data_IF_852242226380
#
_entry.id   IF_852242226380
#
_cell.length_a   1.000
_cell.length_b   1.000
_cell.length_c   1.000
_cell.angle_alpha   90.00
_cell.angle_beta   90.00
_cell.angle_gamma   90.00
#
_symmetry.space_group_name_H-M   'P 1'
#
loop_
_entity.id
_entity.type
_entity.pdbx_description
1 polymer ?
#
# COMPACT_ATOMS: atom_id res chain seq x y z
N UNK A 1 14.84 1.81 17.49
CA UNK A 1 14.06 2.99 17.47
C UNK A 1 12.84 3.04 18.29
N UNK A 2 12.74 4.12 18.52
CA UNK A 2 10.91 3.86 19.85
C UNK A 2 9.73 3.90 18.36
N UNK A 3 9.32 2.90 18.07
CA UNK A 3 7.96 2.93 17.10
C UNK A 3 6.74 3.01 17.74
N UNK A 4 6.87 3.04 19.13
CA UNK A 4 5.48 2.55 20.26
C UNK A 4 4.70 4.14 20.01
N UNK A 5 5.65 5.08 19.71
CA UNK A 5 5.38 6.49 19.31
C UNK A 5 4.32 6.99 18.51
N UNK A 6 4.68 6.09 17.61
CA UNK A 6 3.87 6.06 16.05
C UNK A 6 2.43 5.55 16.02
N UNK A 7 1.28 5.68 15.69
CA UNK A 7 -0.17 4.78 15.79
C UNK A 7 0.17 4.12 14.82
N UNK A 8 -0.12 2.66 14.81
CA UNK A 8 -0.07 1.63 13.95
C UNK A 8 -0.98 0.78 13.68
N UNK A 9 -1.69 0.09 12.60
CA UNK A 9 -2.62 -1.13 12.57
C UNK A 9 -1.69 -2.47 12.58
N UNK A 10 -1.95 -3.26 13.51
CA UNK A 10 -0.99 -4.47 13.38
C UNK A 10 -1.41 -5.11 12.61
N UNK A 11 -1.73 -4.74 11.32
CA UNK A 11 -1.96 -5.96 9.69
C UNK A 11 -1.18 -7.39 9.77
N UNK A 12 0.16 -7.06 10.12
CA UNK A 12 1.41 -7.54 10.19
C UNK A 12 1.79 -8.21 11.39
N UNK A 13 1.35 -9.58 11.62
CA UNK A 13 1.53 -10.12 13.27
C UNK A 13 2.62 -11.03 12.58
N UNK A 14 3.35 -11.02 12.15
CA UNK A 14 4.45 -11.80 12.09
C UNK A 14 5.26 -11.42 10.72
N UNK A 15 6.78 -11.26 11.21
CA UNK A 15 7.82 -10.97 9.92
C UNK A 15 7.84 -12.29 8.73
N UNK A 16 7.76 -11.42 7.73
CA UNK A 16 7.72 -12.33 6.38
C UNK A 16 8.90 -12.92 6.55
N UNK A 17 9.01 -14.09 5.53
CA UNK A 17 10.53 -14.88 5.79
C UNK A 17 11.91 -14.17 4.57
N UNK A 18 13.37 -14.54 4.88
CA UNK A 18 13.72 -14.43 4.38
C UNK A 18 14.64 -15.59 3.52
N UNK A 19 14.49 -15.85 2.25
CA UNK A 19 14.89 -16.93 1.65
C UNK A 19 15.82 -17.35 0.65
N UNK A 20 16.68 -18.24 0.81
CA UNK A 20 17.92 -18.08 -0.01
C UNK A 20 17.84 -18.40 -1.32
N UNK A 21 18.15 -18.08 -2.37
CA UNK A 21 18.16 -18.09 -4.19
C UNK A 21 19.02 -19.14 -4.07
N UNK A 22 19.72 -20.33 -3.88
CA UNK A 22 20.90 -20.92 -4.41
C UNK A 22 20.45 -21.12 -6.16
N UNK A 23 19.59 -21.41 -5.99
CA UNK A 23 19.60 -22.35 -8.04
C UNK A 23 19.61 -20.59 -8.67
N UNK A 24 19.37 -19.47 -8.02
CA UNK A 24 19.29 -18.50 -8.69
C UNK A 24 21.26 -18.13 -8.52
N UNK A 25 21.49 -18.07 -7.59
CA UNK A 25 22.63 -17.78 -7.82
C UNK A 25 24.14 -19.08 -9.12
N UNK A 26 23.16 -20.04 -8.79
CA UNK A 26 23.82 -20.49 -9.75
C UNK A 26 23.49 -20.45 -11.45
N UNK A 27 22.17 -20.23 -11.29
CA UNK A 27 21.92 -19.71 -13.02
C UNK A 27 22.35 -18.58 -13.76
N UNK A 28 23.08 -17.44 -12.39
CA UNK A 28 23.86 -16.04 -12.66
C UNK A 28 25.06 -16.62 -12.75
N UNK A 29 26.27 -18.24 -12.92
CA UNK A 29 27.08 -18.17 -12.17
C UNK A 29 28.09 -17.44 -11.32
N UNK A 30 27.16 -17.10 -10.33
CA UNK A 30 27.60 -15.90 -9.09
C UNK A 30 27.65 -16.90 -8.04
N UNK A 31 29.13 -16.24 -7.48
CA UNK A 31 29.95 -16.58 -6.20
C UNK A 31 29.34 -15.41 -4.89
N UNK A 32 27.65 -15.14 -5.21
CA UNK A 32 27.09 -14.14 -4.66
C UNK A 32 26.36 -15.03 -4.17
N UNK A 33 25.85 -15.09 -2.60
CA UNK A 33 24.82 -15.42 -2.04
C UNK A 33 23.08 -14.67 -1.82
N UNK A 34 22.73 -15.38 -3.08
CA UNK A 34 21.12 -14.23 -3.00
C UNK A 34 20.34 -14.80 -1.99
N UNK A 35 19.33 -13.38 -1.35
CA UNK A 35 18.44 -13.58 -0.44
C UNK A 35 17.23 -12.77 -1.00
N UNK A 36 16.08 -13.30 -0.73
CA UNK A 36 14.82 -12.82 -0.97
C UNK A 36 14.09 -12.19 0.83
N UNK A 37 14.06 -10.90 0.58
CA UNK A 37 12.48 -10.87 1.94
C UNK A 37 11.27 -10.66 0.99
N UNK A 38 10.36 -11.96 1.76
CA UNK A 38 8.88 -12.25 1.23
C UNK A 38 7.99 -11.41 1.26
N UNK A 39 8.11 -9.99 1.07
CA UNK A 39 6.94 -8.85 1.77
C UNK A 39 5.93 -9.31 0.15
N UNK A 40 6.07 -10.27 -0.43
CA UNK A 40 4.72 -10.26 -1.38
C UNK A 40 3.94 -11.05 -0.61
N UNK A 41 4.14 -11.62 0.38
CA UNK A 41 3.71 -12.58 1.77
C UNK A 41 2.90 -12.33 2.89
N UNK A 42 3.00 -10.76 3.04
CA UNK A 42 2.06 -9.61 3.53
C UNK A 42 0.67 -9.43 3.32
N UNK A 43 -0.13 -9.38 4.57
CA UNK A 43 -1.64 -9.77 4.20
C UNK A 43 -2.23 -8.45 3.36
N UNK A 44 -3.52 -8.72 3.35
CA UNK A 44 -4.37 -7.82 2.39
C UNK A 44 -4.45 -8.33 1.01
N UNK A 45 -5.57 -8.32 0.05
CA UNK A 45 -5.94 -8.85 -1.02
C UNK A 45 -4.53 -8.91 -1.37
N UNK A 46 -4.18 -10.25 -1.71
CA UNK A 46 -2.77 -10.62 -2.75
C UNK A 46 -1.36 -9.85 -1.59
N UNK A 47 -1.43 -8.89 -0.84
CA UNK A 47 -0.43 -9.00 0.01
C UNK A 47 0.78 -8.03 -0.73
N UNK A 48 1.47 -7.53 -0.42
CA UNK A 48 2.49 -6.91 -0.66
C UNK A 48 3.41 -5.54 0.42
N UNK A 49 4.73 -5.28 -0.64
CA UNK A 49 5.42 -3.87 0.40
C UNK A 49 4.31 -2.69 0.84
N UNK A 50 3.03 -2.50 0.21
CA UNK A 50 2.72 -1.49 1.04
C UNK A 50 1.70 -1.42 1.94
N UNK A 51 1.46 -2.76 2.78
CA UNK A 51 0.77 -2.98 3.78
C UNK A 51 1.25 -2.48 5.07
N UNK A 52 3.29 -2.87 4.69
CA UNK A 52 3.90 -2.09 5.92
C UNK A 52 3.70 -0.59 5.79
N UNK A 53 3.61 0.32 5.10
CA UNK A 53 2.66 1.48 4.93
C UNK A 53 1.63 1.94 5.69
N UNK A 54 0.99 1.09 5.01
CA UNK A 54 -0.59 1.55 5.02
C UNK A 54 -1.18 1.03 6.91
N UNK A 55 -0.51 0.26 7.75
CA UNK A 55 -0.39 0.21 8.97
C UNK A 55 -0.46 1.19 9.34
N UNK A 56 0.69 2.30 9.51
CA UNK A 56 0.64 3.39 9.95
C UNK A 56 -0.13 4.56 9.27
N UNK A 57 -0.53 4.76 7.60
CA UNK A 57 -1.20 5.43 7.16
C UNK A 57 -2.46 5.58 7.45
N UNK A 58 -3.36 4.32 7.80
CA UNK A 58 -4.45 4.40 8.20
C UNK A 58 -4.83 3.94 9.68
N UNK A 59 -3.95 3.77 10.91
CA UNK A 59 -3.69 4.30 12.07
C UNK A 59 -3.85 5.64 12.33
N UNK A 60 -2.99 6.57 11.21
CA UNK A 60 -2.78 8.39 11.30
C UNK A 60 -4.49 8.46 10.84
N UNK A 61 -4.99 8.04 9.91
CA UNK A 61 -6.19 8.16 9.50
C UNK A 61 -7.49 7.99 10.70
N UNK A 62 -7.50 7.07 10.77
CA UNK A 62 -8.47 6.33 12.02
C UNK A 62 -8.26 7.75 13.70
N UNK A 63 -6.98 7.86 13.97
CA UNK A 63 -6.71 8.71 15.18
C UNK A 63 -7.32 9.97 14.70
N UNK A 64 -7.15 10.34 13.44
CA UNK A 64 -7.90 11.69 12.74
C UNK A 64 -9.33 11.60 12.87
N UNK A 65 -10.21 10.70 13.00
CA UNK A 65 -11.54 10.58 12.91
C UNK A 65 -11.74 10.35 11.67
N UNK A 66 -11.54 9.41 10.47
CA UNK A 66 -11.61 9.93 9.05
C UNK A 66 -12.47 8.80 9.01
N UNK A 67 -13.18 8.80 8.06
CA UNK A 67 -14.66 7.95 7.58
C UNK A 67 -14.09 7.08 5.77
N UNK A 68 -13.33 7.79 5.48
CA UNK A 68 -13.16 7.74 4.30
C UNK A 68 -11.90 7.57 4.07
N UNK A 69 -11.32 7.23 2.71
CA UNK A 69 -10.03 7.14 2.64
C UNK A 69 -10.06 7.99 1.11
N UNK A 70 -9.25 8.50 0.79
CA UNK A 70 -9.14 8.96 -0.82
C UNK A 70 -7.29 8.75 -1.51
N UNK A 71 -7.15 8.23 -2.20
CA UNK A 71 -5.82 7.87 -2.82
C UNK A 71 -5.36 7.46 -4.71
N UNK A 72 -4.57 7.59 -5.03
CA UNK A 72 -4.10 7.81 -6.04
C UNK A 72 -3.11 6.40 -6.78
N UNK A 73 -3.16 6.37 -7.45
CA UNK A 73 -2.20 5.21 -8.63
C UNK A 73 -2.56 4.60 -10.18
N UNK A 74 -1.45 4.07 -10.59
CA UNK A 74 -1.91 3.90 -11.74
C UNK A 74 -3.07 2.77 -11.97
N UNK A 75 -3.68 2.61 -13.13
CA UNK A 75 -5.05 1.78 -13.10
C UNK A 75 -4.87 -0.13 -12.53
N UNK A 76 -3.75 -0.24 -12.66
CA UNK A 76 -2.99 -1.67 -11.83
C UNK A 76 -2.23 -1.19 -10.88
N UNK A 77 -2.56 -0.07 -9.61
CA UNK A 77 -1.93 -0.57 -8.96
C UNK A 77 -2.48 -0.94 -7.78
N UNK A 78 -1.13 -1.83 -7.28
CA UNK A 78 -1.02 -2.84 -5.94
C UNK A 78 -1.18 -1.97 -4.98
N UNK A 79 -1.03 0.03 -4.64
CA UNK A 79 -1.20 0.12 -3.75
C UNK A 79 -2.75 0.58 -3.83
N UNK A 80 -3.25 1.12 -4.87
CA UNK A 80 -4.61 1.17 -4.67
C UNK A 80 -5.58 0.28 -3.99
N UNK A 81 -5.27 -1.14 -4.60
CA UNK A 81 -5.96 -2.76 -4.06
C UNK A 81 -5.65 -2.49 -2.55
N UNK A 82 -4.44 -2.41 -2.23
CA UNK A 82 -4.13 -2.39 -0.30
C UNK A 82 -4.57 -1.35 0.08
N UNK A 83 -4.58 -0.53 -0.25
CA UNK A 83 -5.62 0.91 0.49
C UNK A 83 -7.22 0.04 0.25
N UNK A 84 -7.39 -0.14 -1.02
CA UNK A 84 -9.25 -0.10 -0.71
C UNK A 84 -9.50 -1.79 0.51
N UNK A 85 -8.29 -2.78 0.25
CA UNK A 85 -8.42 -3.72 1.26
C UNK A 85 -8.01 -2.95 2.74
N UNK A 86 -7.39 -2.93 3.12
CA UNK A 86 -7.43 -1.79 4.57
C UNK A 86 -8.77 -1.00 4.57
N UNK A 87 -9.08 -0.12 3.81
CA UNK A 87 -10.23 0.40 4.42
C UNK A 87 -11.45 -0.44 4.18
N UNK A 88 -11.50 -1.35 3.42
CA UNK A 88 -12.67 -2.10 4.12
C UNK A 88 -12.73 -2.61 4.86
N UNK A 89 -11.61 -3.30 5.51
CA UNK A 89 -11.74 -3.84 6.89
C UNK A 89 -11.84 -3.02 7.87
N UNK A 90 -11.47 -1.66 7.75
CA UNK A 90 -11.44 -1.00 8.80
C UNK A 90 -12.98 0.33 8.82
N UNK A 91 -13.90 -0.93 7.97
CA UNK A 91 -15.28 -0.34 7.40
C UNK A 91 -15.00 1.56 7.11
N UNK A 92 -14.16 1.65 6.32
CA UNK A 92 -13.72 3.18 5.82
C UNK A 92 -14.07 3.26 4.56
N UNK A 93 -14.95 4.18 3.58
CA UNK A 93 -15.21 4.32 2.56
C UNK A 93 -14.00 4.50 1.95
N UNK A 94 -13.76 4.13 0.19
CA UNK A 94 -12.29 4.50 -0.05
C UNK A 94 -12.95 5.02 -1.50
N UNK A 95 -12.04 5.76 -2.37
CA UNK A 95 -12.08 6.34 -3.34
C UNK A 95 -10.89 6.31 -3.74
N UNK A 96 -10.62 5.78 -5.02
CA UNK A 96 -9.53 5.93 -6.19
C UNK A 96 -9.41 6.59 -7.34
N UNK A 97 -8.13 7.64 -7.29
CA UNK A 97 -8.32 8.40 -8.71
C UNK A 97 -6.69 7.51 -9.54
N UNK A 98 -7.46 6.83 -10.32
CA UNK A 98 -6.45 6.06 -11.65
C UNK A 98 -6.24 6.53 -12.66
N UNK A 99 -4.73 7.45 -12.59
CA UNK A 99 -4.21 7.93 -13.39
C UNK A 99 -3.58 6.89 -14.84
N UNK A 100 -4.28 7.21 -16.15
CA UNK A 100 -3.81 6.29 -17.30
C UNK A 100 -2.59 7.07 -17.72
N UNK A 101 -1.35 6.43 -17.23
CA UNK A 101 -0.12 6.48 -17.94
C UNK A 101 -0.24 6.11 -19.37
N UNK A 102 -1.16 4.77 -20.23
CA UNK A 102 -1.12 4.50 -20.99
C UNK A 102 -2.80 5.02 -21.39
N UNK A 103 -2.88 5.97 -22.44
CA UNK A 103 -4.09 6.15 -23.09
C UNK A 103 -5.19 5.36 -23.15
N UNK A 104 -6.22 5.11 -22.33
CA UNK A 104 -7.68 4.14 -22.71
C UNK A 104 -6.60 2.92 -21.99
N UNK A 105 -5.96 3.15 -21.33
CA UNK A 105 -5.99 1.77 -20.37
C UNK A 105 -6.42 1.37 -19.16
N UNK A 106 -7.36 1.97 -18.50
CA UNK A 106 -8.55 2.06 -17.88
C UNK A 106 -9.73 1.23 -18.48
N UNK A 107 -10.15 0.30 -17.93
CA UNK A 107 -11.58 -0.88 -18.39
C UNK A 107 -11.92 -1.28 -16.80
N UNK A 108 -13.21 -0.95 -17.19
CA UNK A 108 -14.07 -0.91 -15.63
C UNK A 108 -14.16 -2.53 -15.55
N UNK A 109 -14.81 -3.86 -16.61
CA UNK A 109 -14.05 -4.64 -16.87
C UNK A 109 -13.12 -5.53 -16.81
N UNK A 110 -11.95 -4.65 -16.36
CA UNK A 110 -10.57 -5.02 -16.37
C UNK A 110 -10.24 -6.33 -15.00
N UNK A 111 -9.40 -6.94 -15.71
CA UNK A 111 -8.82 -8.14 -14.30
C UNK A 111 -7.59 -7.40 -13.79
N UNK A 112 -7.33 -8.07 -12.77
CA UNK A 112 -6.71 -7.83 -11.63
C UNK A 112 -6.75 -7.10 -10.54
N UNK A 113 -5.97 -5.79 -10.66
CA UNK A 113 -6.26 -5.14 -9.18
C UNK A 113 -7.96 -4.10 -9.78
N UNK A 114 -8.27 -3.81 -10.79
CA UNK A 114 -9.31 -3.60 -11.26
C UNK A 114 -10.49 -4.46 -10.37
N UNK A 115 -10.50 -5.86 -10.96
CA UNK A 115 -11.47 -6.11 -10.59
C UNK A 115 -11.39 -6.42 -8.95
N UNK A 116 -10.66 -6.75 -8.49
CA UNK A 116 -10.23 -6.27 -6.54
C UNK A 116 -10.86 -5.20 -6.46
N UNK A 117 -10.89 -4.11 -6.89
CA UNK A 117 -11.42 -2.62 -6.61
C UNK A 117 -12.81 -2.66 -6.18
N UNK A 118 -13.35 -3.79 -7.22
CA UNK A 118 -15.11 -3.88 -7.34
C UNK A 118 -15.35 -4.34 -6.35
N UNK A 119 -14.53 -6.19 -6.05
CA UNK A 119 -14.86 -6.82 -4.74
C UNK A 119 -14.29 -5.90 -3.41
N UNK A 120 -13.79 -5.39 -3.39
CA UNK A 120 -13.47 -4.38 -2.20
C UNK A 120 -14.22 -3.22 -1.83
N UNK A 121 -15.38 -3.33 -2.92
CA UNK A 121 -16.36 -2.27 -2.38
C UNK A 121 -16.21 -0.72 -2.68
N UNK A 122 -15.34 -0.32 -3.68
CA UNK A 122 -14.59 0.82 -3.72
C UNK A 122 -15.62 1.82 -4.21
N UNK A 123 -16.10 2.58 -3.79
CA UNK A 123 -17.10 4.03 -3.55
C UNK A 123 -16.53 4.56 -5.18
N UNK A 124 -15.62 4.67 -5.75
CA UNK A 124 -15.64 5.73 -6.52
C UNK A 124 -14.65 5.04 -6.95
N UNK A 125 -14.64 5.27 -8.84
CA UNK A 125 -13.09 5.06 -9.70
C UNK A 125 -12.91 6.45 -10.39
N UNK A 126 -12.25 7.51 -10.30
CA UNK A 126 -11.75 8.25 -11.21
C UNK A 126 -10.46 7.81 -12.46
N UNK A 127 -11.07 8.24 -13.66
CA UNK A 127 -9.42 7.60 -14.53
C UNK A 127 -8.96 8.90 -15.28
N UNK A 128 -8.15 9.68 -14.75
CA UNK A 128 -7.63 10.63 -14.60
C UNK A 128 -6.34 10.52 -15.58
N UNK A 129 -6.49 11.63 -17.16
CA UNK A 129 -5.18 11.53 -18.13
C UNK A 129 -3.80 11.42 -17.44
N UNK A 130 -3.01 10.65 -17.91
CA UNK A 130 -1.45 10.32 -17.56
C UNK A 130 -1.09 12.01 -18.04
N UNK A 131 0.21 12.35 -16.49
CA UNK A 131 0.24 13.56 -16.30
C UNK A 131 -0.49 14.61 -15.71
N UNK A 132 -1.67 14.27 -15.21
CA UNK A 132 -2.49 15.02 -14.36
C UNK A 132 -1.57 15.55 -12.78
N UNK A 133 -2.15 16.00 -12.29
CA UNK A 133 -1.72 16.38 -11.11
C UNK A 133 -2.30 15.83 -10.13
N UNK A 134 -2.18 14.47 -9.66
CA UNK A 134 -2.93 13.53 -8.78
C UNK A 134 -3.24 14.03 -7.18
N UNK A 135 -2.03 14.95 -6.53
CA UNK A 135 -2.92 15.88 -5.58
C UNK A 135 -3.67 16.49 -5.71
N UNK A 136 -4.09 17.42 -6.36
CA UNK A 136 -4.34 18.40 -6.30
C UNK A 136 -6.01 17.79 -6.94
N UNK A 137 -6.23 16.82 -7.51
CA UNK A 137 -7.34 15.94 -8.56
C UNK A 137 -7.29 15.29 -7.07
N UNK A 138 -6.80 14.59 -5.93
CA UNK A 138 -6.93 14.21 -5.16
C UNK A 138 -8.02 14.60 -3.45
N UNK A 139 -7.36 16.66 -3.78
CA UNK A 139 -7.68 17.54 -2.93
C UNK A 139 -9.24 17.62 -3.46
N UNK A 140 -9.61 18.02 -4.60
CA UNK A 140 -10.75 18.42 -5.22
C UNK A 140 -11.76 17.15 -4.46
N UNK A 141 -11.37 16.12 -4.82
CA UNK A 141 -12.15 14.90 -4.34
C UNK A 141 -12.23 15.23 -2.94
N UNK A 142 -11.40 14.99 -2.34
CA UNK A 142 -12.10 15.66 -0.67
C UNK A 142 -12.88 16.59 -0.25
N UNK A 143 -12.62 18.20 -0.97
CA UNK A 143 -13.64 18.77 -1.13
C UNK A 143 -14.70 18.74 -0.86
N UNK A 144 -15.18 17.69 -2.33
CA UNK A 144 -16.63 17.74 -3.10
C UNK A 144 -17.22 16.38 -1.93
N UNK A 145 -16.29 15.37 -1.40
CA UNK A 145 -16.94 14.92 0.01
C UNK A 145 -17.05 15.04 1.38
N UNK A 146 -16.44 16.37 1.93
CA UNK A 146 -16.53 16.81 2.77
C UNK A 146 -17.87 17.94 2.61
N UNK A 147 -17.98 18.86 1.59
CA UNK A 147 -19.59 19.16 1.15
C UNK A 147 -21.05 17.54 1.66
N UNK A 148 -20.16 16.74 1.02
CA UNK A 148 -21.09 15.61 1.61
C UNK A 148 -21.47 15.31 2.81
N UNK A 149 -20.53 15.80 3.85
CA UNK A 149 -20.53 15.49 5.24
C UNK A 149 -19.67 14.69 5.32
N UNK A 150 -18.68 14.19 4.98
CA UNK A 150 -17.30 12.82 5.07
C UNK A 150 -16.48 13.77 5.75
N UNK A 151 -15.77 12.48 6.19
CA UNK A 151 -14.29 13.32 7.06
C UNK A 151 -13.15 12.06 5.93
N UNK A 152 -12.81 12.75 4.72
CA UNK A 152 -11.63 12.48 3.86
C UNK A 152 -10.36 12.45 4.53
N UNK A 153 -9.39 11.28 4.34
CA UNK A 153 -8.05 11.03 4.58
C UNK A 153 -7.94 11.02 3.09
N UNK A 154 -6.45 11.52 2.54
CA UNK A 154 -5.59 11.25 1.32
C UNK A 154 -4.52 10.71 1.90
N UNK A 155 -4.24 9.74 1.23
CA UNK A 155 -3.33 9.10 1.09
C UNK A 155 -2.95 8.68 -0.51
N UNK A 156 -1.13 9.69 -0.21
CA UNK A 156 -0.30 9.85 -1.33
C UNK A 156 -0.35 8.61 -1.90
N UNK A 157 -0.06 8.87 -3.55
CA UNK A 157 0.56 7.60 -3.93
C UNK A 157 1.44 6.75 -3.81
N UNK A 158 1.09 5.50 -3.18
CA UNK A 158 2.30 4.33 -2.57
C UNK A 158 2.76 4.84 -1.29
N UNK A 159 1.94 5.66 -0.79
CA UNK A 159 2.03 5.82 0.75
C UNK A 159 3.28 6.33 1.00
N UNK A 160 3.78 7.00 0.09
CA UNK A 160 5.28 7.59 -0.01
C UNK A 160 5.59 8.84 0.83
N UNK A 161 5.38 8.59 1.95
CA UNK A 161 5.38 10.30 2.93
C UNK A 161 5.82 9.54 3.88
N UNK A 162 5.97 10.60 5.14
CA UNK A 162 6.99 10.34 6.47
C UNK A 162 6.03 9.04 6.96
N UNK A 163 4.83 9.04 7.62
CA UNK A 163 4.20 8.60 8.17
C UNK A 163 4.39 7.00 7.47
N UNK A 164 4.01 6.94 6.21
CA UNK A 164 4.18 5.77 5.79
C UNK A 164 5.67 5.02 5.23
N UNK A 165 6.90 5.68 5.65
CA UNK A 165 8.18 5.30 5.20
C UNK A 165 8.79 4.70 6.77
N UNK A 166 7.71 4.89 7.91
CA UNK A 166 7.70 3.66 9.00
C UNK A 166 7.66 2.72 8.85
N UNK A 167 6.92 2.72 8.59
CA UNK A 167 6.77 0.78 8.10
C UNK A 167 7.97 0.31 7.37
N UNK A 168 8.37 0.61 6.73
CA UNK A 168 9.80 0.21 6.08
C UNK A 168 11.02 0.49 7.18
N UNK A 169 11.35 1.28 8.13
CA UNK A 169 12.24 1.48 9.53
C UNK A 169 11.96 0.44 10.16
N UNK A 170 10.68 -0.21 10.19
CA UNK A 170 10.37 -1.45 10.81
C UNK A 170 10.76 -2.59 10.60
N UNK A 171 10.66 -2.83 9.13
CA UNK A 171 11.26 -3.66 8.50
C UNK A 171 12.55 -3.55 8.38
N UNK A 172 13.66 -2.79 8.20
CA UNK A 172 14.64 -2.73 8.89
C UNK A 172 15.40 -3.47 9.84
N UNK A 173 14.66 -3.43 11.10
CA UNK A 173 14.92 -3.70 12.36
C UNK A 173 14.33 -5.05 12.66
N UNK A 174 13.14 -5.80 11.71
CA UNK A 174 12.80 -6.63 11.49
C UNK A 174 13.64 -7.71 10.34
N UNK A 175 14.79 -6.90 9.51
CA UNK A 175 15.96 -7.62 8.41
C UNK A 175 16.82 -7.83 9.81
N UNK A 176 17.08 -7.09 10.52
CA UNK A 176 18.65 -7.17 11.27
C UNK A 176 18.47 -8.51 12.17
N UNK A 177 16.97 -8.51 13.21
CA UNK A 177 16.92 -9.25 13.92
C UNK A 177 16.61 -10.95 12.97
N UNK A 178 16.16 -11.11 11.85
CA UNK A 178 16.49 -12.38 11.60
C UNK A 178 17.63 -12.62 11.39
N UNK A 179 18.69 -11.12 10.40
CA UNK A 179 19.76 -11.71 9.58
C UNK A 179 20.76 -12.48 10.96
N UNK A 180 20.60 -11.91 12.27
CA UNK A 180 21.36 -12.74 13.30
C UNK A 180 20.86 -13.72 13.79
N UNK A 181 19.19 -13.88 13.49
CA UNK A 181 18.98 -15.80 14.51
C UNK A 181 19.73 -16.38 12.69
N UNK A 182 19.83 -16.24 11.54
CA UNK A 182 20.53 -16.85 10.68
C UNK A 182 21.40 -17.12 10.32
N UNK A 183 22.40 -16.27 11.40
CA UNK A 183 23.82 -16.02 11.80
C UNK A 183 24.73 -15.45 10.45
N UNK A 184 23.63 -14.62 9.71
CA UNK A 184 24.40 -13.96 8.05
C UNK A 184 24.73 -12.24 8.67
N UNK A 185 24.96 -12.21 10.16
CA UNK A 185 25.23 -10.66 10.35
C UNK A 185 25.97 -10.93 11.95
#
# INVERSE_FOLDING_TARGET
>A
MDYTKFPRREYITTPTPIEAMPRLSEALESDVNLYIKRDDLLPGASGGNKTRKLEFCIAEAMEQGADTIITCGAVQSNHCRLTASWAAKEGLDCHLLLEERVKGSYKKQGTGNNFLFELLGVKSIAAEKGGTDMMAAMEKKADELKKDGKKPFIIPGGASNPTGATGYAVCAEEIMNQLNQMHLT
#
